data_IF_306839843620
#
_entry.id   IF_306839843620
#
_cell.length_a   1.000
_cell.length_b   1.000
_cell.length_c   1.000
_cell.angle_alpha   90.00
_cell.angle_beta   90.00
_cell.angle_gamma   90.00
#
_symmetry.space_group_name_H-M   'P 1'
#
loop_
_entity.id
_entity.type
_entity.pdbx_description
1 polymer ?
#
# COMPACT_ATOMS: atom_id res chain seq x y z
N UNK A 1 2.98 5.90 -19.53
CA UNK A 1 3.93 6.40 -18.50
C UNK A 1 4.87 4.96 -17.60
N UNK A 2 5.50 5.31 -17.39
CA UNK A 2 6.08 4.12 -16.49
C UNK A 2 5.45 3.72 -15.18
N UNK A 3 5.19 4.46 -14.70
CA UNK A 3 4.49 4.64 -13.27
C UNK A 3 2.71 4.13 -13.90
N UNK A 4 2.27 4.66 -14.22
CA UNK A 4 1.38 4.34 -14.88
C UNK A 4 1.04 2.43 -15.33
N UNK A 5 2.03 2.01 -16.00
CA UNK A 5 2.00 0.42 -16.46
C UNK A 5 2.29 0.19 -14.84
N UNK A 6 3.40 0.62 -14.44
CA UNK A 6 3.69 -0.48 -12.99
C UNK A 6 2.70 -0.91 -12.50
N UNK A 7 1.56 0.09 -11.59
CA UNK A 7 0.50 0.33 -11.37
C UNK A 7 -0.69 -0.72 -11.71
N UNK A 8 -1.05 -0.84 -13.04
CA UNK A 8 -1.95 -1.47 -13.59
C UNK A 8 -1.79 -2.61 -13.74
N UNK A 9 -0.33 -3.24 -14.31
CA UNK A 9 0.38 -4.06 -14.67
C UNK A 9 0.74 -5.32 -13.09
N UNK A 10 1.30 -4.65 -11.65
CA UNK A 10 0.99 -5.09 -10.54
C UNK A 10 2.76 -5.57 -10.36
N UNK A 11 3.60 -4.43 -11.35
CA UNK A 11 4.82 -4.56 -11.36
C UNK A 11 5.67 -3.80 -10.86
N UNK A 12 4.96 -3.70 -9.55
CA UNK A 12 5.27 -2.44 -8.84
C UNK A 12 7.05 -2.38 -7.70
N UNK A 13 7.68 -3.23 -7.97
CA UNK A 13 8.65 -3.47 -7.53
C UNK A 13 10.05 -2.43 -8.85
N UNK A 14 9.09 -2.35 -9.78
CA UNK A 14 10.31 -1.55 -10.92
C UNK A 14 10.39 -0.16 -10.57
N UNK A 15 9.02 0.23 -9.60
CA UNK A 15 9.13 1.84 -9.42
C UNK A 15 10.83 2.23 -8.82
N UNK A 16 11.18 3.34 -9.30
CA UNK A 16 12.41 4.10 -9.12
C UNK A 16 12.32 4.81 -7.53
N UNK A 17 13.01 5.32 -6.95
CA UNK A 17 12.67 6.12 -5.87
C UNK A 17 12.04 8.04 -6.21
N UNK A 18 12.62 8.40 -7.52
CA UNK A 18 11.69 9.52 -8.12
C UNK A 18 10.35 9.01 -8.67
N UNK A 19 10.24 7.93 -8.70
CA UNK A 19 8.64 7.72 -9.33
C UNK A 19 7.84 7.39 -7.97
N UNK A 20 8.04 7.20 -7.09
CA UNK A 20 7.73 6.99 -5.61
C UNK A 20 7.57 8.65 -4.71
N UNK A 21 8.52 9.52 -5.18
CA UNK A 21 8.55 10.57 -4.88
C UNK A 21 7.49 11.42 -5.85
N UNK A 22 7.21 11.37 -7.12
CA UNK A 22 6.38 11.88 -8.10
C UNK A 22 4.85 11.45 -7.19
N UNK A 23 4.93 10.31 -7.21
CA UNK A 23 4.05 9.85 -6.50
C UNK A 23 3.15 10.51 -5.43
N UNK A 24 3.74 10.58 -4.41
CA UNK A 24 3.59 11.37 -3.20
C UNK A 24 3.20 12.53 -3.78
N UNK A 25 4.09 13.48 -4.42
CA UNK A 25 3.61 14.84 -4.56
C UNK A 25 2.43 15.22 -5.40
N UNK A 26 2.12 14.55 -6.50
CA UNK A 26 1.03 14.48 -7.03
C UNK A 26 0.05 13.07 -7.98
N UNK A 27 1.11 11.87 -7.26
CA UNK A 27 0.16 10.74 -8.50
C UNK A 27 -1.00 10.51 -7.04
N UNK A 28 -0.94 10.10 -6.06
CA UNK A 28 -1.81 8.96 -5.03
C UNK A 28 -1.42 9.91 -3.67
N UNK A 29 -3.07 9.15 -2.84
CA UNK A 29 -2.98 10.27 -1.96
C UNK A 29 -2.13 9.43 -1.10
N UNK A 30 -1.22 9.66 -0.17
CA UNK A 30 -0.13 9.12 0.70
C UNK A 30 -0.53 9.62 1.80
N UNK A 31 -0.14 8.54 2.85
CA UNK A 31 -0.27 8.63 4.71
C UNK A 31 1.13 8.06 5.25
N UNK A 32 1.24 8.60 6.36
CA UNK A 32 2.46 8.29 7.45
C UNK A 32 1.96 7.58 8.09
N UNK A 33 2.81 5.91 7.98
CA UNK A 33 2.83 5.06 8.88
C UNK A 33 3.52 5.88 10.89
N UNK A 34 3.13 5.71 11.30
CA UNK A 34 3.74 6.25 13.03
C UNK A 34 4.61 5.41 13.20
N UNK A 35 4.08 3.65 13.70
CA UNK A 35 5.28 2.77 13.68
C UNK A 35 5.02 1.27 12.96
N UNK A 36 5.84 0.74 12.66
CA UNK A 36 6.16 -0.57 12.26
C UNK A 36 6.94 -1.69 13.60
N UNK A 37 5.96 -3.09 13.11
CA UNK A 37 5.17 -3.02 12.09
C UNK A 37 3.90 -2.71 12.78
N UNK A 38 3.06 -2.99 11.45
CA UNK A 38 1.37 -1.98 12.00
C UNK A 38 0.44 -3.26 11.02
N UNK A 39 -0.29 -3.20 11.93
CA UNK A 39 -1.48 -4.28 11.62
C UNK A 39 -2.12 -3.87 9.61
N UNK A 40 -2.14 -4.47 8.63
CA UNK A 40 -3.06 -4.32 7.72
C UNK A 40 -4.36 -3.96 7.10
N UNK A 41 -5.29 -4.05 8.41
CA UNK A 41 -6.52 -4.18 8.69
C UNK A 41 -7.02 -2.83 9.38
N UNK A 42 -5.66 -2.09 10.07
CA UNK A 42 -6.05 -0.88 10.57
C UNK A 42 -4.91 0.43 9.63
N UNK A 43 -4.31 -0.01 8.84
CA UNK A 43 -3.68 0.41 7.93
C UNK A 43 -4.56 0.73 6.52
N UNK A 44 -5.70 -0.36 6.23
CA UNK A 44 -6.70 0.23 5.30
C UNK A 44 -7.67 0.64 5.83
N UNK A 45 -7.93 0.91 6.98
CA UNK A 45 -8.96 1.85 7.53
C UNK A 45 -8.60 3.37 7.85
N UNK A 46 -7.44 3.59 8.33
CA UNK A 46 -6.48 4.92 8.46
C UNK A 46 -6.53 5.48 6.96
N UNK A 47 -5.92 4.38 5.82
CA UNK A 47 -5.63 5.24 4.73
C UNK A 47 -6.62 6.02 3.78
N UNK A 48 -8.17 5.36 4.63
CA UNK A 48 -9.69 5.13 3.45
C UNK A 48 -10.12 4.15 3.13
N UNK A 49 -9.04 3.43 2.62
CA UNK A 49 -8.97 2.29 1.65
C UNK A 49 -10.27 1.33 2.11
N UNK A 50 -10.95 1.23 3.66
CA UNK A 50 -11.76 0.40 3.88
C UNK A 50 -12.49 1.71 5.42
N UNK A 51 -13.79 1.67 4.95
CA UNK A 51 -14.82 2.32 6.03
C UNK A 51 -14.61 1.53 7.87
N UNK A 52 -13.85 0.17 7.56
CA UNK A 52 -14.43 -0.32 9.19
C UNK A 52 -13.25 -1.29 9.05
N UNK A 53 -12.80 -2.04 10.29
CA UNK A 53 -11.89 -3.01 10.25
C UNK A 53 -12.96 -4.43 9.66
N UNK A 54 -13.63 -4.57 9.76
CA UNK A 54 -14.95 -5.54 9.33
C UNK A 54 -14.67 -5.47 7.75
N UNK A 55 -15.02 -4.74 7.39
CA UNK A 55 -14.83 -4.52 6.02
C UNK A 55 -13.25 -4.58 4.95
N UNK A 56 -12.49 -4.09 5.54
CA UNK A 56 -11.06 -4.21 5.50
C UNK A 56 -10.94 -5.91 5.34
N UNK A 57 -11.30 -6.46 7.06
CA UNK A 57 -11.14 -7.58 6.61
C UNK A 57 -11.42 -8.76 5.55
N UNK A 58 -12.85 -8.24 5.29
CA UNK A 58 -13.77 -9.04 4.10
C UNK A 58 -12.75 -8.52 2.79
N UNK A 59 -12.21 -7.53 2.93
CA UNK A 59 -11.65 -7.53 1.55
C UNK A 59 -10.00 -8.41 1.55
N UNK A 60 -9.68 -8.29 2.53
CA UNK A 60 -8.70 -9.04 2.67
C UNK A 60 -8.81 -10.63 2.13
N UNK A 61 -9.79 -11.23 3.01
CA UNK A 61 -10.15 -12.69 2.81
C UNK A 61 -10.40 -12.86 0.98
N UNK A 62 -11.47 -11.72 0.80
CA UNK A 62 -11.44 -11.66 -0.71
C UNK A 62 -10.55 -11.47 -1.94
N UNK A 63 -9.56 -11.40 -1.28
CA UNK A 63 -8.02 -11.32 -2.13
C UNK A 63 -8.04 -9.85 -2.94
N UNK A 64 -8.76 -8.81 -2.73
CA UNK A 64 -9.09 -7.93 -3.08
C UNK A 64 -8.12 -6.72 -2.57
N UNK A 65 -7.07 -6.91 -1.63
CA UNK A 65 -5.92 -6.10 -1.16
C UNK A 65 -4.73 -6.74 -1.47
N UNK A 66 -3.66 -5.48 -2.27
CA UNK A 66 -2.28 -6.03 -2.48
C UNK A 66 -1.43 -5.27 -1.62
N UNK A 67 -0.38 -5.72 -1.20
CA UNK A 67 0.54 -4.35 -0.98
C UNK A 67 1.98 -4.66 -2.00
N UNK A 68 2.31 -3.65 -2.69
CA UNK A 68 3.52 -3.76 -3.33
C UNK A 68 3.09 -4.76 -4.52
N UNK A 69 1.85 -4.60 -5.25
CA UNK A 69 1.82 -5.53 -5.99
C UNK A 69 1.40 -7.20 -5.95
N UNK A 70 1.69 -7.62 -4.42
CA UNK A 70 1.04 -9.05 -3.78
C UNK A 70 0.18 -8.78 -3.15
N UNK A 71 -0.65 -9.87 -3.80
CA UNK A 71 -2.21 -10.37 -2.75
C UNK A 71 -1.69 -10.74 -1.60
N UNK A 72 -2.96 -10.14 -0.12
CA UNK A 72 -2.62 -10.26 0.88
C UNK A 72 -3.88 -11.09 1.38
N UNK A 73 -4.04 -12.47 1.27
CA UNK A 73 -5.28 -13.27 2.43
C UNK A 73 -5.02 -13.14 3.68
N UNK A 74 -4.53 -13.05 4.18
CA UNK A 74 -4.19 -13.30 5.77
C UNK A 74 -5.09 -11.97 6.87
N UNK A 75 -5.98 -11.84 7.60
CA UNK A 75 -6.44 -10.74 8.03
C UNK A 75 -5.47 -10.26 9.20
N UNK A 76 -4.34 -10.95 9.80
CA UNK A 76 -3.24 -10.57 10.65
C UNK A 76 -1.91 -10.22 10.14
N UNK A 77 -2.01 -10.29 8.28
CA UNK A 77 -0.98 -8.91 7.94
C UNK A 77 -0.84 -8.29 8.66
N UNK A 78 0.97 -8.22 8.61
CA UNK A 78 1.60 -6.36 9.16
C UNK A 78 2.41 -6.48 8.11
N UNK A 79 2.39 -5.13 8.21
CA UNK A 79 3.41 -4.11 7.42
C UNK A 79 4.42 -3.36 8.06
N UNK A 80 5.65 -4.19 7.56
CA UNK A 80 6.87 -4.26 7.77
C UNK A 80 7.94 -3.35 6.68
N UNK A 81 9.40 -2.99 7.66
CA UNK A 81 10.11 -2.57 7.17
C UNK A 81 10.49 -2.98 5.76
N UNK A 82 10.94 -4.30 6.07
CA UNK A 82 11.60 -5.00 5.00
C UNK A 82 10.59 -5.00 3.20
N UNK A 83 9.50 -5.09 3.55
CA UNK A 83 8.59 -4.77 2.40
C UNK A 83 9.04 -3.29 2.26
N UNK A 84 9.47 -2.31 2.56
CA UNK A 84 9.72 -1.45 2.08
C UNK A 84 10.28 -1.07 0.49
N UNK A 85 9.41 -0.31 -0.52
CA UNK A 85 10.18 -0.01 -1.70
C UNK A 85 11.14 1.08 -1.61
N UNK A 86 12.72 1.03 -1.72
CA UNK A 86 13.02 2.28 -1.33
C UNK A 86 13.95 2.30 0.22
N UNK A 87 13.40 1.37 1.11
CA UNK A 87 13.49 1.26 2.74
C UNK A 87 12.37 2.69 2.84
N UNK A 88 11.46 3.03 2.23
CA UNK A 88 10.27 4.47 2.59
C UNK A 88 8.98 4.16 2.35
N UNK A 89 8.29 3.56 1.48
CA UNK A 89 7.19 3.78 0.44
C UNK A 89 6.32 1.92 0.38
N UNK A 90 5.63 1.53 0.85
CA UNK A 90 4.33 0.86 -0.01
C UNK A 90 3.53 1.21 -0.33
N UNK A 91 3.01 0.52 -1.50
CA UNK A 91 1.90 0.82 -2.24
C UNK A 91 0.95 -0.30 -1.65
N UNK A 92 0.05 0.21 -1.28
CA UNK A 92 -1.51 -0.22 -1.60
C UNK A 92 -2.17 -0.47 -2.31
N UNK A 93 -3.13 -1.13 -2.81
CA UNK A 93 -4.08 -1.50 -3.57
C UNK A 93 -5.39 -1.82 -3.36
N UNK A 94 -6.14 -1.91 -3.20
CA UNK A 94 -7.54 -2.11 -3.07
C UNK A 94 -8.59 -2.24 -4.38
N UNK A 95 -9.01 -3.51 -4.86
CA UNK A 95 -9.52 -3.88 -6.10
C UNK A 95 -8.82 -3.36 -7.32
N UNK A 96 -9.22 -2.85 -8.42
CA UNK A 96 -8.71 -2.80 -9.70
C UNK A 96 -7.95 -1.22 -9.29
N UNK A 97 -8.67 0.03 -9.11
CA UNK A 97 -8.16 1.61 -9.19
C UNK A 97 -7.89 2.19 -7.79
N UNK A 98 -7.85 1.34 -6.77
CA UNK A 98 -7.91 2.21 -5.34
C UNK A 98 -7.03 2.05 -5.36
N UNK A 99 -5.76 3.02 -5.02
CA UNK A 99 -4.04 3.18 -4.73
C UNK A 99 -4.11 4.47 -3.53
N UNK A 100 -2.83 3.59 -2.57
CA UNK A 100 -2.81 4.69 -1.24
C UNK A 100 -1.55 4.34 -0.90
N UNK A 101 -0.36 5.47 -0.88
CA UNK A 101 1.03 5.58 -0.85
C UNK A 101 1.07 5.57 0.89
N UNK A 102 1.75 4.21 1.44
CA UNK A 102 1.95 4.46 2.69
C UNK A 102 3.46 4.81 3.12
N UNK A 103 3.87 5.85 3.76
CA UNK A 103 5.05 6.17 3.85
C UNK A 103 5.48 5.83 5.21
N UNK A 104 6.66 4.97 5.59
CA UNK A 104 7.47 5.11 6.59
C UNK A 104 7.80 6.02 7.74
N UNK A 105 7.92 5.26 8.64
CA UNK A 105 8.08 6.78 10.06
C UNK A 105 9.99 6.54 9.32
N UNK A 106 10.11 7.86 9.22
CA UNK A 106 12.01 8.60 9.50
C UNK A 106 12.55 7.92 11.12
N UNK A 107 13.04 7.08 11.36
CA UNK A 107 14.05 6.74 11.80
C UNK A 107 15.29 7.29 12.47
#
# INVERSE_FOLDING_TARGET
>A
ARISQALFSGDIGRLTESDLAQLELDGLPCTQLEALPVGLVDVLVRTGLAKSNKMAREFIGNKAVSVNGEVISEADAELTGSQALHGQYLILKRGKKLFHLAKLPRS
#
